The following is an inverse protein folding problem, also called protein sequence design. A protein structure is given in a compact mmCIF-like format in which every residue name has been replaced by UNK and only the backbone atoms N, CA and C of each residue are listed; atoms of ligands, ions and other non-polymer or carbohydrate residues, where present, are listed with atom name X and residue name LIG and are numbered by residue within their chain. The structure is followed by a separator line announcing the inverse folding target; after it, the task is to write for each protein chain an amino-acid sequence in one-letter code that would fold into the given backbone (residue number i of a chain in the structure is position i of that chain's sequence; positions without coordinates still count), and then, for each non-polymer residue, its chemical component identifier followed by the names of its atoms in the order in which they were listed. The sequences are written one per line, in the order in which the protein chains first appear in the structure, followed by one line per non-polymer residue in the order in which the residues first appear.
data_IF_796009324118
#
_entry.id   IF_796009324118
#
_cell.length_a   1.000
_cell.length_b   1.000
_cell.length_c   1.000
_cell.angle_alpha   90.00
_cell.angle_beta   90.00
_cell.angle_gamma   90.00
#
_symmetry.space_group_name_H-M   'P 1'
#
loop_
_entity.id
_entity.type
_entity.pdbx_description
1 polymer ?
#
# COMPACT_ATOMS: atom_id res chain seq x y z
N UNK A 1 -5.66 -19.81 1.70
CA UNK A 1 -4.20 -19.55 0.86
C UNK A 1 -3.29 -19.24 1.97
N UNK A 2 -2.02 -19.34 2.00
CA UNK A 2 -1.15 -18.78 3.11
C UNK A 2 -0.77 -17.46 3.26
N UNK A 3 -0.39 -16.80 4.34
CA UNK A 3 -0.18 -15.50 4.13
C UNK A 3 0.95 -15.25 3.05
N UNK A 4 2.15 -16.15 3.16
CA UNK A 4 3.06 -15.85 1.96
C UNK A 4 2.56 -15.92 1.27
N UNK A 5 1.69 -16.90 0.31
CA UNK A 5 1.42 -17.08 -1.00
C UNK A 5 0.47 -15.17 -1.18
N UNK A 6 -0.27 -15.08 -0.64
CA UNK A 6 -0.89 -13.79 -1.06
C UNK A 6 0.05 -12.42 -0.59
N UNK A 7 1.37 -12.55 0.07
CA UNK A 7 2.08 -11.14 0.36
C UNK A 7 2.76 -11.57 -1.10
N UNK A 8 3.53 -12.51 -1.44
CA UNK A 8 3.96 -12.66 -3.06
C UNK A 8 3.15 -12.14 -4.16
N UNK A 9 2.25 -12.66 -3.72
CA UNK A 9 0.96 -11.68 -5.14
C UNK A 9 0.41 -10.69 -5.12
N UNK A 10 0.55 -10.07 -4.01
CA UNK A 10 0.63 -8.31 -3.44
C UNK A 10 1.94 -8.06 -3.73
N UNK A 11 3.05 -8.72 -3.96
CA UNK A 11 4.03 -7.98 -4.17
C UNK A 11 4.37 -7.75 -5.55
N UNK A 12 4.09 -9.13 -6.64
CA UNK A 12 4.24 -8.55 -7.87
C UNK A 12 3.11 -7.41 -8.29
N UNK A 13 1.46 -7.65 -8.15
CA UNK A 13 1.01 -6.69 -7.99
C UNK A 13 1.49 -5.17 -8.12
N UNK A 14 1.77 -5.22 -6.86
CA UNK A 14 2.28 -3.42 -7.03
C UNK A 14 3.45 -3.52 -7.51
N UNK A 15 4.16 -3.84 -7.83
CA UNK A 15 5.56 -4.10 -9.10
C UNK A 15 4.56 -3.70 -10.50
N UNK A 16 3.72 -4.57 -10.64
CA UNK A 16 3.28 -4.20 -12.33
C UNK A 16 2.25 -2.52 -12.06
N UNK A 17 1.99 -2.16 -11.06
CA UNK A 17 1.37 -0.62 -10.69
C UNK A 17 2.51 0.50 -10.74
N UNK A 18 4.01 0.03 -10.41
CA UNK A 18 4.85 0.70 -10.43
C UNK A 18 5.75 0.82 -11.42
N UNK A 19 5.18 -0.57 -12.55
CA UNK A 19 5.94 0.06 -13.52
C UNK A 19 5.36 0.68 -14.50
N UNK A 20 4.87 1.91 -14.10
CA UNK A 20 3.76 2.95 -15.29
C UNK A 20 4.92 4.28 -14.75
N UNK A 21 4.94 4.78 -16.59
CA UNK A 21 5.88 5.63 -16.22
C UNK A 21 4.84 7.18 -15.67
N UNK A 22 5.65 8.51 -14.85
CA UNK A 22 4.47 9.19 -14.81
C UNK A 22 4.42 9.33 -13.25
N UNK A 23 4.80 8.24 -12.29
CA UNK A 23 4.07 8.22 -11.11
C UNK A 23 4.37 9.16 -10.12
N UNK A 24 3.25 10.07 -9.33
CA UNK A 24 3.87 10.75 -8.38
C UNK A 24 3.67 10.80 -7.25
N UNK A 25 4.74 10.57 -6.05
CA UNK A 25 4.93 10.37 -5.20
C UNK A 25 4.36 10.96 -4.02
N UNK A 26 3.66 11.19 -3.29
CA UNK A 26 2.40 12.49 -2.22
C UNK A 26 2.74 12.04 -0.63
N UNK A 27 3.66 13.03 0.11
CA UNK A 27 3.86 12.71 1.38
C UNK A 27 2.48 13.13 1.57
N UNK A 28 2.10 12.11 2.99
CA UNK A 28 0.61 11.93 3.56
C UNK A 28 0.23 13.59 4.61
N UNK A 29 1.40 13.66 5.21
CA UNK A 29 1.47 14.70 6.35
C UNK A 29 1.82 13.60 7.39
N UNK A 30 1.81 12.63 7.56
CA UNK A 30 2.32 11.15 8.70
C UNK A 30 3.83 10.50 8.75
N UNK A 31 4.42 10.46 9.58
CA UNK A 31 5.30 9.74 9.92
C UNK A 31 4.67 8.14 10.21
N UNK A 32 5.87 7.14 10.24
CA UNK A 32 5.33 6.04 11.18
C UNK A 32 5.91 6.15 12.51
N UNK A 33 5.73 4.81 13.43
CA UNK A 33 5.91 5.13 14.84
C UNK A 33 7.49 4.15 15.39
N UNK A 34 8.26 4.07 13.86
CA UNK A 34 8.98 3.17 14.45
C UNK A 34 10.44 3.96 14.30
N UNK A 35 11.34 3.51 14.98
CA UNK A 35 12.68 4.49 15.53
C UNK A 35 13.34 4.96 13.90
N UNK A 36 12.63 5.04 13.21
CA UNK A 36 13.20 5.75 11.30
C UNK A 36 12.56 6.84 11.07
N UNK A 37 11.10 7.09 12.24
CA UNK A 37 10.49 7.76 11.64
C UNK A 37 9.87 7.78 10.30
N UNK A 38 9.55 7.01 9.21
CA UNK A 38 9.26 7.02 7.68
C UNK A 38 8.29 7.31 7.52
N UNK A 39 8.49 8.57 6.54
CA UNK A 39 7.29 9.02 6.06
C UNK A 39 6.34 7.86 5.21
N UNK A 40 4.87 8.12 5.83
CA UNK A 40 3.89 7.28 4.95
C UNK A 40 3.45 8.28 3.58
N UNK A 41 3.49 7.48 2.98
CA UNK A 41 3.30 8.18 0.91
C UNK A 41 2.13 7.38 0.47
N UNK A 42 1.63 8.25 -0.25
CA UNK A 42 0.68 7.56 -1.44
C UNK A 42 0.82 7.54 -2.78
N UNK A 43 1.42 7.14 -3.82
CA UNK A 43 1.21 6.78 -4.87
C UNK A 43 0.26 7.07 -5.80
N UNK A 44 0.49 7.78 -6.44
CA UNK A 44 -0.20 7.84 -7.93
C UNK A 44 0.45 7.86 -9.47
N UNK A 45 -0.95 6.63 -10.17
CA UNK A 45 -0.52 6.82 -11.50
C UNK A 45 -1.05 7.92 -12.10
N UNK A 46 -1.08 8.06 -13.33
CA UNK A 46 -1.34 9.38 -14.25
C UNK A 46 -2.71 9.59 -14.50
N UNK A 47 -3.59 8.25 -14.25
CA UNK A 47 -5.06 8.73 -13.85
C UNK A 47 -5.53 9.29 -12.53
N UNK A 48 -4.53 9.24 -11.56
CA UNK A 48 -4.67 10.12 -10.39
C UNK A 48 -5.32 8.63 -9.21
N UNK A 49 -5.48 7.75 -9.81
CA UNK A 49 -6.41 7.02 -8.76
C UNK A 49 -4.75 6.33 -8.23
N UNK A 50 -5.32 6.23 -6.69
CA UNK A 50 -4.29 6.22 -5.51
C UNK A 50 -3.89 4.64 -5.97
N UNK A 51 -2.89 4.47 -6.13
CA UNK A 51 -2.16 2.49 -5.83
C UNK A 51 -2.51 1.80 -4.36
N UNK A 52 -2.32 2.65 -3.44
CA UNK A 52 -3.28 1.96 -2.24
C UNK A 52 -4.66 1.64 -1.86
N UNK A 53 -5.20 2.59 -2.46
CA UNK A 53 -6.42 1.95 -2.90
C UNK A 53 -6.94 1.04 -4.02
N UNK A 54 -6.31 0.89 -4.79
CA UNK A 54 -6.20 -0.14 -5.97
C UNK A 54 -5.82 -1.67 -5.10
N UNK A 55 -4.83 -2.00 -4.35
CA UNK A 55 -4.34 -2.85 -3.48
C UNK A 55 -5.60 -3.06 -2.71
N UNK A 56 -6.36 -2.36 -2.00
CA UNK A 56 -7.34 -2.58 -1.08
C UNK A 56 -8.52 -3.61 -1.95
N UNK A 57 -9.38 -2.66 -3.01
CA UNK A 57 -10.22 -3.23 -3.61
C UNK A 57 -9.77 -4.40 -4.36
N UNK A 58 -8.68 -4.66 -4.62
CA UNK A 58 -8.38 -5.89 -5.09
C UNK A 58 -8.26 -7.41 -4.34
N UNK A 59 -8.29 -6.86 -3.10
CA UNK A 59 -7.64 -7.29 -1.86
C UNK A 59 -6.76 -8.47 -1.78
N UNK A 60 -5.60 -7.50 -1.71
CA UNK A 60 -4.52 -7.51 -1.57
C UNK A 60 -3.74 -6.46 -0.40
N UNK A 61 -3.97 -5.30 0.03
CA UNK A 61 -4.30 -5.17 0.56
C UNK A 61 -5.71 -4.23 2.18
N UNK A 62 -5.30 -4.06 3.17
CA UNK A 62 -6.07 -3.93 4.13
C UNK A 62 -5.50 -2.32 4.37
N UNK A 63 -6.94 -1.18 4.39
CA UNK A 63 -6.75 0.14 4.92
C UNK A 63 -6.21 -0.30 6.56
N UNK A 64 -4.97 0.81 6.81
CA UNK A 64 -4.51 1.08 8.32
C UNK A 64 -5.08 2.52 8.60
N UNK A 65 -5.38 1.88 10.12
CA UNK A 65 -5.77 3.45 10.74
C UNK A 65 -5.00 3.52 12.35
N UNK A 66 -4.79 4.58 12.37
CA UNK A 66 -3.50 4.78 13.76
C UNK A 66 -4.70 3.92 15.16
N UNK A 67 -5.87 3.74 15.36
CA UNK A 67 -6.81 3.11 16.18
C UNK A 67 -6.97 2.08 16.10
N UNK A 68 -6.91 1.65 15.19
CA UNK A 68 -7.56 0.36 14.01
C UNK A 68 -7.05 -0.58 14.58
N UNK A 69 -7.49 -1.77 15.19
CA UNK A 69 -6.42 -3.74 14.84
C UNK A 69 -6.99 -3.88 13.88
N UNK A 70 -6.26 -3.89 13.23
CA UNK A 70 -6.55 -5.40 11.75
C UNK A 70 -5.81 -6.63 12.33
N UNK A 71 -6.68 -7.65 11.97
CA UNK A 71 -5.98 -8.57 11.88
C UNK A 71 -5.39 -9.30 10.31
N UNK A 72 -4.20 -9.00 10.54
CA UNK A 72 -3.58 -9.57 9.60
C UNK A 72 -3.28 -10.38 8.86
N UNK A 73 -3.35 -12.02 9.71
CA UNK A 73 -2.90 -13.06 9.76
C UNK A 73 -4.26 -14.25 10.12
N UNK A 74 -5.46 -13.56 9.66
CA UNK A 74 -6.62 -14.98 10.13
C UNK A 74 -7.17 -15.40 8.80
#
# INVERSE_FOLDING_TARGET
MTERKLALIAKGRLKELLDEKGLRVMFSGAMDRTPSHRPLINIYPTNGEEIGKTLVREGFARTWSPKQRNDWCS
#
